data_IF_561072133685
#
_entry.id   IF_561072133685
#
_cell.length_a   1.000
_cell.length_b   1.000
_cell.length_c   1.000
_cell.angle_alpha   90.00
_cell.angle_beta   90.00
_cell.angle_gamma   90.00
#
_symmetry.space_group_name_H-M   'P 1'
#
loop_
_entity.id
_entity.type
_entity.pdbx_description
1 polymer ?
#
# COMPACT_ATOMS: atom_id res chain seq x y z
N UNK A 1 -13.09 14.40 -0.80
CA UNK A 1 -11.90 13.88 -0.07
C UNK A 1 -11.42 14.66 1.06
N UNK A 2 -11.84 14.92 2.30
CA UNK A 2 -11.95 15.57 3.52
C UNK A 2 -10.66 15.42 4.64
N UNK A 3 -9.96 15.28 4.33
CA UNK A 3 -9.24 14.77 5.45
C UNK A 3 -8.04 15.26 5.34
N UNK A 4 -7.57 15.75 6.33
CA UNK A 4 -6.30 16.71 6.49
C UNK A 4 -4.83 15.86 5.73
N UNK A 5 -3.93 16.74 5.04
CA UNK A 5 -2.80 16.37 4.44
C UNK A 5 -1.71 15.90 5.46
N UNK A 6 -1.97 17.04 6.57
CA UNK A 6 -0.64 16.76 7.90
C UNK A 6 -1.14 15.25 8.57
N UNK A 7 -2.32 14.52 8.00
CA UNK A 7 -2.90 13.40 8.81
C UNK A 7 -2.58 12.00 7.93
N UNK A 8 -1.63 12.08 6.51
CA UNK A 8 -1.55 10.90 6.02
C UNK A 8 0.17 11.23 5.47
N UNK A 9 0.36 9.91 5.71
CA UNK A 9 1.85 9.45 5.15
C UNK A 9 1.73 9.14 3.94
N UNK A 10 2.30 8.64 3.47
CA UNK A 10 2.64 8.12 1.88
C UNK A 10 3.97 7.45 1.53
N UNK A 11 4.00 5.95 1.85
CA UNK A 11 5.30 5.07 1.50
C UNK A 11 5.37 4.38 0.25
N UNK A 12 6.09 4.43 -0.32
CA UNK A 12 6.17 3.09 -1.48
C UNK A 12 7.01 2.43 -1.50
N UNK A 13 6.64 1.31 -1.67
CA UNK A 13 7.30 -0.23 -2.04
C UNK A 13 7.81 -0.67 -3.22
N UNK A 14 7.03 -0.50 -4.33
CA UNK A 14 7.33 -0.88 -5.45
C UNK A 14 6.85 -2.26 -5.76
N UNK A 15 8.47 -3.05 -5.84
CA UNK A 15 8.10 -4.88 -5.98
C UNK A 15 8.32 -5.30 -4.97
N UNK A 16 8.31 -4.78 -3.93
CA UNK A 16 9.45 -5.21 -2.37
C UNK A 16 8.37 -6.30 -1.89
N UNK A 17 7.35 -5.66 -1.86
CA UNK A 17 6.00 -6.03 -1.00
C UNK A 17 4.82 -7.37 -1.75
N UNK A 18 5.40 -7.92 -2.62
CA UNK A 18 4.37 -9.23 -3.30
C UNK A 18 3.76 -9.82 -2.52
N UNK A 19 2.08 -10.13 -2.98
CA UNK A 19 1.25 -10.75 -2.30
C UNK A 19 1.40 -12.46 -3.05
N UNK A 20 1.38 -12.33 -4.45
CA UNK A 20 1.87 -13.61 -5.20
C UNK A 20 3.31 -13.11 -5.20
N UNK A 21 3.58 -14.63 -6.51
CA UNK A 21 5.31 -14.68 -7.31
C UNK A 21 4.47 -15.05 -8.19
N UNK A 22 3.70 -15.50 -8.89
CA UNK A 22 3.13 -16.20 -10.31
C UNK A 22 3.16 -14.70 -10.81
N UNK A 23 3.78 -15.71 -12.49
CA UNK A 23 3.82 -14.95 -13.72
C UNK A 23 2.76 -14.67 -14.52
N UNK A 24 1.58 -14.71 -14.15
CA UNK A 24 -0.22 -14.27 -14.42
C UNK A 24 -0.61 -13.35 -14.13
N UNK A 25 -1.31 -13.04 -15.25
CA UNK A 25 -2.34 -11.65 -15.31
C UNK A 25 -3.04 -11.46 -13.91
N UNK A 26 -3.52 -12.55 -13.27
CA UNK A 26 -4.53 -12.84 -11.81
C UNK A 26 -3.51 -12.35 -10.80
N UNK A 27 -2.11 -12.73 -10.75
CA UNK A 27 -1.40 -12.14 -9.74
C UNK A 27 -0.89 -10.86 -9.67
N UNK A 28 -0.67 -10.61 -10.88
CA UNK A 28 -0.05 -9.06 -11.10
C UNK A 28 -1.67 -7.82 -11.11
N UNK A 29 -2.70 -8.47 -11.24
CA UNK A 29 -4.12 -7.72 -10.55
C UNK A 29 -3.75 -7.44 -9.28
N UNK A 30 -3.51 -8.66 -8.45
CA UNK A 30 -3.32 -8.72 -6.70
C UNK A 30 -2.19 -7.96 -6.27
N UNK A 31 -1.59 -7.89 -7.07
CA UNK A 31 -0.15 -7.38 -6.79
C UNK A 31 -0.11 -5.83 -6.87
N UNK A 32 -0.49 -4.51 -7.93
CA UNK A 32 -1.41 -3.67 -8.50
C UNK A 32 -2.59 -3.37 -7.16
N UNK A 33 -1.72 -2.69 -5.92
CA UNK A 33 -2.71 -2.19 -5.31
C UNK A 33 -1.90 -1.05 -4.01
N UNK A 34 -2.82 -0.28 -2.94
CA UNK A 34 -2.24 0.38 -2.26
C UNK A 34 -3.24 -0.66 -0.65
N UNK A 35 -1.81 0.43 0.43
CA UNK A 35 -2.34 -0.40 2.11
C UNK A 35 -2.61 0.53 2.45
N UNK A 36 -3.69 0.91 3.13
CA UNK A 36 -3.90 1.68 4.40
C UNK A 36 -3.96 0.90 6.14
N UNK A 37 -3.12 1.69 6.66
CA UNK A 37 -2.87 1.43 7.90
C UNK A 37 -3.01 2.26 8.55
N UNK A 38 -3.61 2.44 10.33
CA UNK A 38 -3.63 3.08 11.52
C UNK A 38 -2.43 3.32 12.12
N UNK A 39 -1.27 4.58 11.49
CA UNK A 39 0.03 4.47 12.38
C UNK A 39 -0.58 5.07 13.92
N UNK A 40 -0.41 3.80 15.02
CA UNK A 40 -0.31 4.24 16.46
C UNK A 40 1.17 5.23 16.38
N UNK A 41 1.57 6.05 16.04
CA UNK A 41 2.52 7.08 16.40
C UNK A 41 1.68 7.48 18.08
N UNK A 42 2.58 6.67 18.63
CA UNK A 42 2.32 7.76 20.30
C UNK A 42 2.89 8.79 20.06
N UNK A 43 2.41 10.31 20.70
CA UNK A 43 2.57 10.92 20.57
C UNK A 43 3.91 11.12 21.86
#
# INVERSE_FOLDING_TARGET
>A
MGIPSNRMDTVSYGKEKPMCTENTEACWAKNRRDHFVLDQVSR
#
